data_IF_769082507084
#
_entry.id   IF_769082507084
#
_cell.length_a   1.000
_cell.length_b   1.000
_cell.length_c   1.000
_cell.angle_alpha   90.00
_cell.angle_beta   90.00
_cell.angle_gamma   90.00
#
_symmetry.space_group_name_H-M   'P 1'
#
loop_
_entity.id
_entity.type
_entity.pdbx_description
1 polymer ?
#
# COMPACT_ATOMS: atom_id res chain seq x y z
N UNK A 1 -16.02 13.68 -13.35
CA UNK A 1 -14.94 12.34 -13.13
C UNK A 1 -13.61 13.43 -12.50
N UNK A 2 -13.74 13.26 -11.30
CA UNK A 2 -12.95 14.18 -10.26
C UNK A 2 -11.80 13.21 -10.41
N UNK A 3 -10.71 13.76 -10.76
CA UNK A 3 -9.53 12.60 -10.87
C UNK A 3 -8.99 13.27 -9.37
N UNK A 4 -8.45 12.48 -8.66
CA UNK A 4 -8.01 12.79 -7.06
C UNK A 4 -6.29 12.76 -7.53
N UNK A 5 -6.11 14.31 -7.97
CA UNK A 5 -5.00 14.46 -7.82
C UNK A 5 -4.30 14.60 -6.42
N UNK A 6 -3.69 13.54 -5.67
CA UNK A 6 -2.80 14.27 -4.35
C UNK A 6 -1.99 14.67 -4.61
N UNK A 7 -1.17 15.67 -4.54
CA UNK A 7 -0.01 16.42 -4.28
C UNK A 7 0.90 14.91 -3.47
N UNK A 8 1.86 14.74 -3.66
CA UNK A 8 3.12 13.70 -3.27
C UNK A 8 3.29 14.58 -2.03
N UNK A 9 2.92 13.38 -0.61
CA UNK A 9 3.00 14.18 0.79
C UNK A 9 4.40 12.90 1.29
N UNK A 10 5.20 13.23 1.64
CA UNK A 10 6.51 13.04 2.20
C UNK A 10 5.85 11.97 3.84
N UNK A 11 4.98 11.31 3.53
CA UNK A 11 4.23 10.44 4.68
C UNK A 11 5.35 9.08 5.51
N UNK A 12 5.74 9.99 6.58
CA UNK A 12 6.58 8.95 7.05
C UNK A 12 5.83 7.42 7.52
N UNK A 13 6.36 6.31 6.67
CA UNK A 13 6.04 5.12 6.89
C UNK A 13 6.94 3.96 7.38
N UNK A 14 6.66 4.01 8.75
CA UNK A 14 7.41 3.12 9.68
C UNK A 14 7.82 1.54 8.78
N UNK A 15 9.14 1.08 9.05
CA UNK A 15 9.67 0.13 8.92
C UNK A 15 8.75 -1.31 8.81
N UNK A 16 8.28 -1.23 9.81
CA UNK A 16 7.50 -1.84 10.69
C UNK A 16 6.33 -2.12 10.40
N UNK A 17 5.63 -1.30 9.55
CA UNK A 17 3.79 -1.42 9.32
C UNK A 17 4.36 -1.67 7.75
N UNK A 18 5.09 -1.70 7.30
CA UNK A 18 5.49 -2.16 5.59
C UNK A 18 5.95 -3.56 5.77
N UNK A 19 6.01 -4.07 6.79
CA UNK A 19 7.27 -5.64 6.80
C UNK A 19 6.12 -6.24 7.21
N UNK A 20 4.71 -5.60 8.14
CA UNK A 20 3.55 -6.15 8.65
C UNK A 20 3.01 -6.37 7.06
N UNK A 21 2.81 -5.32 6.26
CA UNK A 21 1.85 -5.66 5.50
C UNK A 21 2.76 -6.55 4.47
N UNK A 22 4.08 -6.59 4.07
CA UNK A 22 4.04 -7.47 3.51
C UNK A 22 4.15 -8.78 3.59
N UNK A 23 4.52 -9.63 4.86
CA UNK A 23 3.96 -10.52 5.35
C UNK A 23 2.60 -10.81 5.14
N UNK A 24 1.08 -10.02 5.05
CA UNK A 24 0.09 -10.38 4.92
C UNK A 24 -0.01 -10.17 3.51
N UNK A 25 0.76 -9.99 2.86
CA UNK A 25 0.54 -9.90 1.03
C UNK A 25 0.81 -11.47 1.01
N UNK A 26 2.15 -12.27 1.27
CA UNK A 26 2.39 -13.55 1.06
C UNK A 26 1.66 -14.05 1.46
N UNK A 27 1.21 -14.40 2.41
CA UNK A 27 -0.08 -15.24 3.25
C UNK A 27 -1.33 -14.76 2.83
N UNK A 28 -1.64 -13.80 1.66
CA UNK A 28 -2.86 -13.68 0.85
C UNK A 28 -3.79 -13.09 2.03
N UNK A 29 -3.65 -12.70 3.44
CA UNK A 29 -4.28 -12.25 4.42
C UNK A 29 -4.55 -10.87 4.46
N UNK A 30 -5.06 -9.73 3.09
CA UNK A 30 -5.16 -8.90 3.27
C UNK A 30 -6.56 -8.83 3.10
N UNK A 31 -7.25 -7.26 3.63
CA UNK A 31 -8.58 -7.10 3.77
C UNK A 31 -8.53 -6.06 2.81
N UNK A 32 -9.80 -5.14 2.26
CA UNK A 32 -9.53 -4.51 1.80
C UNK A 32 -11.17 -3.64 1.66
N UNK A 33 -10.78 -2.07 1.88
CA UNK A 33 -12.19 -1.22 1.91
C UNK A 33 -11.74 -0.49 1.27
N UNK A 34 -13.44 0.04 0.52
CA UNK A 34 -13.83 1.35 -0.39
C UNK A 34 -13.84 2.47 0.76
N UNK A 35 -13.35 3.62 0.35
CA UNK A 35 -13.25 5.10 0.81
C UNK A 35 -14.24 5.89 -0.23
N UNK A 36 -14.94 6.94 0.88
CA UNK A 36 -15.50 7.85 0.07
C UNK A 36 -15.05 8.63 -1.33
N UNK A 37 -13.80 8.52 -1.38
CA UNK A 37 -12.99 8.74 -2.60
C UNK A 37 -12.50 7.86 -3.68
N UNK A 38 -13.66 6.62 -3.41
CA UNK A 38 -13.93 5.71 -4.64
C UNK A 38 -12.37 4.77 -4.83
N UNK A 39 -12.05 4.88 -4.07
CA UNK A 39 -10.84 4.21 -4.16
C UNK A 39 -10.37 2.74 -2.86
N UNK A 40 -9.97 1.71 -3.58
CA UNK A 40 -10.13 0.55 -2.95
C UNK A 40 -8.54 0.65 -2.20
N UNK A 41 -8.59 0.21 -0.90
CA UNK A 41 -7.06 0.72 -0.06
C UNK A 41 -7.28 -0.90 0.51
N UNK A 42 -5.70 -1.79 0.40
CA UNK A 42 -5.69 -2.59 0.77
C UNK A 42 -5.06 -2.39 2.46
N UNK A 43 -5.29 -3.48 3.07
CA UNK A 43 -4.59 -3.95 4.60
C UNK A 43 -4.33 -4.91 5.05
N UNK A 44 -3.62 -5.11 6.40
CA UNK A 44 -3.06 -6.54 6.67
C UNK A 44 -4.57 -6.90 7.68
N UNK A 45 -5.20 -8.28 7.28
CA UNK A 45 -6.42 -8.33 7.94
C UNK A 45 -6.08 -8.39 9.49
N UNK A 46 -7.11 -7.83 10.24
CA UNK A 46 -7.03 -8.06 11.57
C UNK A 46 -6.03 -6.72 12.58
N UNK A 47 -5.33 -5.74 11.40
CA UNK A 47 -5.03 -4.78 12.04
C UNK A 47 -6.10 -3.34 12.24
N UNK A 48 -7.21 -3.80 12.07
CA UNK A 48 -8.29 -2.45 12.19
C UNK A 48 -7.70 -1.10 13.08
N UNK A 49 -7.84 -2.06 14.26
CA UNK A 49 -8.07 -1.09 15.72
C UNK A 49 -6.31 -0.70 15.49
N UNK A 50 -4.67 -1.27 15.09
CA UNK A 50 -3.75 -0.63 15.30
C UNK A 50 -3.49 0.10 14.04
N UNK A 51 -2.00 0.76 14.68
CA UNK A 51 -1.35 1.81 13.34
C UNK A 51 -1.27 0.80 12.01
N UNK A 52 -1.66 0.85 10.73
CA UNK A 52 -1.49 0.19 9.57
C UNK A 52 -1.36 0.57 8.52
N UNK A 53 -0.33 0.39 7.62
CA UNK A 53 -0.53 0.49 5.82
C UNK A 53 -1.30 -0.01 5.36
N UNK A 54 -2.15 1.11 4.76
CA UNK A 54 -2.90 1.17 3.67
C UNK A 54 -2.13 1.54 2.21
N UNK A 55 -2.59 0.57 1.40
CA UNK A 55 -2.00 0.43 0.09
C UNK A 55 -3.06 0.65 -1.04
N UNK A 56 -2.95 1.21 -1.85
CA UNK A 56 -4.30 0.83 -3.03
C UNK A 56 -3.22 1.18 -4.70
N UNK A 57 -3.62 0.11 -5.65
CA UNK A 57 -3.45 -0.12 -6.57
C UNK A 57 -3.84 0.81 -7.43
N UNK A 58 -3.68 2.06 -8.18
CA UNK A 58 -4.17 3.25 -9.06
C UNK A 58 -4.80 2.58 -10.20
N UNK A 59 -6.10 3.03 -10.56
CA UNK A 59 -6.66 2.59 -12.24
C UNK A 59 -5.38 2.96 -12.92
N UNK A 60 -5.34 2.62 -13.75
CA UNK A 60 -4.44 2.56 -15.01
C UNK A 60 -2.45 1.58 -14.69
N UNK A 61 -2.62 1.38 -13.33
CA UNK A 61 -1.40 0.48 -13.19
C UNK A 61 -0.04 0.86 -13.00
N UNK A 62 -0.20 2.17 -13.45
CA UNK A 62 1.23 2.63 -13.33
C UNK A 62 1.70 3.91 -11.94
N UNK A 63 0.38 3.55 -11.15
CA UNK A 63 0.88 4.30 -9.67
C UNK A 63 0.52 3.22 -8.73
N UNK A 64 1.23 3.44 -7.14
CA UNK A 64 0.91 2.55 -5.91
C UNK A 64 1.09 3.59 -5.29
N UNK A 65 -0.75 3.80 -4.15
CA UNK A 65 -0.76 4.89 -3.39
C UNK A 65 -0.22 4.49 -2.31
N UNK A 66 0.61 4.94 -1.13
CA UNK A 66 0.76 4.34 0.04
C UNK A 66 0.06 5.52 1.26
N UNK A 67 -0.73 4.83 2.42
CA UNK A 67 -0.67 5.86 3.56
C UNK A 67 -0.66 5.15 4.93
N UNK A 68 -0.60 6.19 5.72
CA UNK A 68 -0.71 5.14 7.16
C UNK A 68 -2.20 5.05 7.08
N UNK A 69 -2.82 4.49 8.10
CA UNK A 69 -4.38 4.87 8.83
C UNK A 69 -4.31 5.41 9.79
N UNK A 70 -3.33 5.67 10.71
CA UNK A 70 -3.16 7.31 11.77
C UNK A 70 -3.00 8.62 11.12
N UNK A 71 -2.88 8.74 9.29
CA UNK A 71 -3.05 9.69 8.59
C UNK A 71 -3.27 9.64 7.03
N UNK A 72 -5.25 9.63 7.30
CA UNK A 72 -5.39 8.79 5.57
C UNK A 72 -5.64 9.93 4.88
N UNK A 73 -5.24 11.34 5.52
CA UNK A 73 -5.47 12.77 4.18
C UNK A 73 -4.05 12.71 3.81
N UNK A 74 -2.65 12.48 3.88
CA UNK A 74 -1.84 12.52 2.92
C UNK A 74 -1.48 10.79 2.43
N UNK A 75 -1.14 10.72 1.14
CA UNK A 75 -0.69 9.55 0.57
C UNK A 75 0.62 9.53 0.28
N UNK A 76 1.90 8.84 -0.21
CA UNK A 76 2.90 8.70 -0.80
C UNK A 76 2.48 8.02 -1.91
N UNK A 77 3.11 8.37 -3.31
CA UNK A 77 3.01 8.03 -4.83
C UNK A 77 4.13 7.25 -4.81
N UNK A 78 4.26 6.00 -5.40
CA UNK A 78 4.87 5.55 -5.64
C UNK A 78 4.32 5.13 -7.36
N UNK A 79 5.63 4.32 -7.96
CA UNK A 79 5.41 4.36 -9.48
C UNK A 79 5.53 2.44 -9.25
N UNK A 80 4.91 1.69 -10.09
CA UNK A 80 4.92 0.83 -9.72
C UNK A 80 6.15 0.03 -10.33
N UNK A 81 7.06 0.57 -10.55
CA UNK A 81 8.48 -0.30 -10.43
C UNK A 81 8.79 -0.28 -9.40
N UNK A 82 8.95 1.14 -8.31
CA UNK A 82 9.35 1.40 -7.00
C UNK A 82 8.38 0.06 -6.16
N UNK A 83 7.69 -0.14 -6.64
CA UNK A 83 6.29 -0.89 -6.14
C UNK A 83 6.95 -2.29 -6.05
N UNK A 84 7.33 -2.85 -7.20
CA UNK A 84 8.21 -4.31 -7.69
C UNK A 84 9.11 -4.41 -6.93
N UNK A 85 10.47 -3.36 -6.66
CA UNK A 85 11.39 -3.35 -6.38
C UNK A 85 11.60 -4.21 -4.79
N UNK A 86 10.53 -3.19 -4.28
CA UNK A 86 10.27 -3.31 -3.03
C UNK A 86 9.89 -4.18 -2.73
N UNK A 87 8.78 -5.14 -3.12
CA UNK A 87 7.78 -6.44 -3.46
C UNK A 87 9.14 -7.63 -3.36
N UNK A 88 9.68 -7.22 -4.20
CA UNK A 88 10.87 -8.36 -4.77
C UNK A 88 12.28 -8.37 -3.45
N UNK A 89 11.90 -7.63 -2.82
CA UNK A 89 12.96 -7.81 -1.61
C UNK A 89 12.49 -8.22 -0.67
N UNK A 90 10.90 -8.64 -0.23
CA UNK A 90 10.28 -8.58 0.42
C UNK A 90 10.62 -10.52 0.93
N UNK A 91 10.95 -11.16 1.94
CA UNK A 91 10.98 -11.90 2.62
C UNK A 91 9.65 -13.14 2.28
N UNK A 92 10.34 -13.94 1.08
CA UNK A 92 9.00 -14.97 0.67
C UNK A 92 8.81 -14.41 -0.82
N UNK A 93 9.06 -13.35 -1.11
CA UNK A 93 8.66 -13.26 -2.56
C UNK A 93 10.00 -14.23 -2.99
N UNK A 94 9.11 -14.62 -4.22
CA UNK A 94 10.23 -15.90 -4.66
C UNK A 94 10.87 -14.60 -6.00
N UNK A 95 12.59 -14.52 -6.40
CA UNK A 95 13.10 -14.76 -6.72
C UNK A 95 12.63 -14.30 -8.40
N UNK A 96 12.61 -13.54 -8.94
CA UNK A 96 12.37 -13.41 -10.52
C UNK A 96 13.44 -14.53 -11.26
N UNK A 97 12.59 -15.65 -11.87
CA UNK A 97 12.68 -16.80 -12.74
C UNK A 97 13.64 -16.06 -13.85
N UNK A 98 14.66 -15.84 -14.00
CA UNK A 98 14.95 -15.69 -15.54
C UNK A 98 14.40 -16.93 -16.84
#
# INVERSE_FOLDING_TARGET
MAGVEREPAEVRIPKTALDAFAAALSVRTVATRTWPDGIDWMYPLGTWDEPHLEVALMPGGEEVWLRMSTDRSSAVVWTIEQWWDFAGRLPGAMPPQD
#
